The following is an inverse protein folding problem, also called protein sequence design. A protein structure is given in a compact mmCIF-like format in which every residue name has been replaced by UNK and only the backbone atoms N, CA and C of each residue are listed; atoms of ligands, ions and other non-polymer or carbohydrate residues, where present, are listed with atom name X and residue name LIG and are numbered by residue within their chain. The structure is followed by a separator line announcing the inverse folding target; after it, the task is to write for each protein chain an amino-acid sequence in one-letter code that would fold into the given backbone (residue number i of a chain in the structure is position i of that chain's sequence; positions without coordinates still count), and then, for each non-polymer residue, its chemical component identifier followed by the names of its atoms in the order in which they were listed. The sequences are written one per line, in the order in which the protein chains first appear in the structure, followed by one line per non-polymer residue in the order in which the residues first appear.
data_IF_966086329981
#
_entry.id   IF_966086329981
#
_cell.length_a   1.000
_cell.length_b   1.000
_cell.length_c   1.000
_cell.angle_alpha   90.00
_cell.angle_beta   90.00
_cell.angle_gamma   90.00
#
_symmetry.space_group_name_H-M   'P 1'
#
loop_
_entity.id
_entity.type
_entity.pdbx_description
1 polymer ?
#
# COMPACT_ATOMS: atom_id res chain seq x y z
N UNK A 1 16.54 -5.54 30.68
CA UNK A 1 16.90 -6.40 30.14
C UNK A 1 18.43 -5.58 29.73
N UNK A 2 19.59 -6.22 30.00
CA UNK A 2 20.81 -5.24 29.29
C UNK A 2 20.55 -4.86 27.77
N UNK A 3 20.92 -3.67 27.30
CA UNK A 3 21.01 -3.69 26.44
C UNK A 3 21.86 -4.31 25.44
N UNK A 4 22.01 -4.51 24.30
CA UNK A 4 22.94 -5.34 23.39
C UNK A 4 24.19 -4.43 23.53
N UNK A 5 24.79 -3.50 23.49
CA UNK A 5 25.38 -2.60 23.86
C UNK A 5 26.73 -3.26 25.35
N UNK A 6 25.16 -3.42 26.03
CA UNK A 6 26.53 -3.90 27.74
C UNK A 6 26.75 -5.62 27.44
N UNK A 7 25.88 -6.27 26.67
CA UNK A 7 25.94 -7.42 26.19
C UNK A 7 27.35 -8.15 25.71
N UNK A 8 27.39 -7.30 24.89
CA UNK A 8 29.00 -7.11 24.01
C UNK A 8 30.17 -6.66 25.02
N UNK A 9 30.13 -5.59 25.52
CA UNK A 9 30.93 -5.13 26.78
C UNK A 9 31.73 -6.46 27.41
N UNK A 10 30.30 -7.06 27.66
CA UNK A 10 30.31 -8.09 28.95
C UNK A 10 31.05 -9.19 27.95
N UNK A 11 30.99 -9.83 27.30
CA UNK A 11 31.22 -10.91 26.28
C UNK A 11 33.13 -10.64 26.29
N UNK A 12 33.28 -8.98 25.78
CA UNK A 12 34.75 -8.76 25.50
C UNK A 12 35.08 -8.74 26.95
N UNK A 13 34.79 -8.33 28.15
CA UNK A 13 35.27 -8.84 29.62
C UNK A 13 35.28 -10.25 30.00
N UNK A 14 34.55 -11.12 29.41
CA UNK A 14 34.72 -12.53 29.58
C UNK A 14 35.79 -13.17 28.94
N UNK A 15 36.42 -12.35 27.71
CA UNK A 15 37.43 -12.99 26.75
C UNK A 15 37.07 -14.26 25.86
N UNK A 16 35.31 -13.78 25.73
CA UNK A 16 34.49 -14.69 24.97
C UNK A 16 35.02 -14.50 23.22
N UNK A 17 35.08 -13.14 23.15
CA UNK A 17 35.27 -12.35 21.36
C UNK A 17 36.71 -11.72 21.72
N UNK A 18 37.20 -11.42 20.98
CA UNK A 18 38.52 -10.62 20.51
C UNK A 18 38.24 -9.18 20.36
N UNK A 19 39.49 -8.01 20.63
CA UNK A 19 39.24 -6.97 20.57
C UNK A 19 38.94 -6.41 18.86
N UNK A 20 38.91 -6.99 17.75
CA UNK A 20 38.72 -6.81 16.66
C UNK A 20 37.79 -7.53 16.28
N UNK A 21 36.80 -8.52 17.04
CA UNK A 21 35.97 -8.59 17.00
C UNK A 21 34.75 -7.85 17.52
N UNK A 22 34.95 -7.68 18.69
CA UNK A 22 34.14 -6.50 18.90
C UNK A 22 33.95 -5.58 18.70
N UNK A 23 34.94 -4.77 17.78
CA UNK A 23 35.16 -3.91 17.15
C UNK A 23 34.12 -3.87 16.07
N UNK A 24 34.03 -4.79 15.25
CA UNK A 24 33.37 -5.40 14.05
C UNK A 24 32.17 -5.71 14.62
N UNK A 25 31.58 -6.23 15.62
CA UNK A 25 29.81 -5.92 15.97
C UNK A 25 29.52 -4.74 16.87
N UNK A 26 30.54 -4.01 17.38
CA UNK A 26 30.40 -2.59 17.96
C UNK A 26 29.85 -1.86 16.41
N UNK A 27 30.60 -1.99 15.38
CA UNK A 27 30.03 -1.47 14.12
C UNK A 27 29.26 -1.56 13.46
N UNK A 28 28.64 -3.15 14.09
CA UNK A 28 27.34 -3.56 13.04
C UNK A 28 26.18 -3.03 13.83
N UNK A 29 26.72 -2.86 14.98
CA UNK A 29 25.65 -2.27 15.97
C UNK A 29 24.94 -0.75 16.23
N UNK A 30 26.17 -0.08 15.94
CA UNK A 30 26.00 1.33 15.69
C UNK A 30 25.49 2.03 14.16
N UNK A 31 24.95 1.07 13.51
CA UNK A 31 24.45 1.40 12.17
C UNK A 31 22.69 0.97 11.98
N UNK A 32 22.10 1.69 12.66
CA UNK A 32 20.68 2.19 12.35
C UNK A 32 20.59 3.25 11.38
N UNK A 33 21.55 2.66 10.67
CA UNK A 33 21.21 3.69 9.07
C UNK A 33 19.05 4.17 9.29
N UNK A 34 19.13 5.57 9.30
CA UNK A 34 18.36 6.31 8.76
C UNK A 34 17.66 5.74 7.25
N UNK A 35 18.50 5.43 6.76
CA UNK A 35 18.15 4.89 5.28
C UNK A 35 17.78 3.29 5.41
N UNK A 36 17.90 2.76 5.83
CA UNK A 36 17.38 1.64 6.68
C UNK A 36 15.90 1.40 6.93
N UNK A 37 15.75 2.79 7.97
CA UNK A 37 14.78 2.40 8.51
C UNK A 37 13.66 3.05 7.59
N UNK A 38 13.86 3.99 6.92
CA UNK A 38 12.80 4.54 5.81
C UNK A 38 12.70 3.68 5.00
N UNK A 39 13.49 2.74 4.35
CA UNK A 39 13.21 1.98 3.42
C UNK A 39 12.28 0.30 3.56
N UNK A 40 12.55 -0.18 4.91
CA UNK A 40 11.72 -0.69 5.92
C UNK A 40 10.37 -0.01 5.94
N UNK A 41 10.00 0.99 6.20
CA UNK A 41 8.98 1.81 6.49
C UNK A 41 7.86 1.77 4.76
N UNK A 42 8.67 1.92 3.99
CA UNK A 42 8.70 2.14 2.46
C UNK A 42 8.13 0.71 1.90
N UNK A 43 8.91 -0.30 2.32
CA UNK A 43 8.53 -1.56 1.53
C UNK A 43 7.67 -2.77 2.59
N UNK A 44 7.68 -2.04 3.50
CA UNK A 44 6.69 -3.02 4.78
C UNK A 44 6.91 -2.72 6.46
N UNK A 45 6.15 -1.18 6.04
CA UNK A 45 5.79 -0.79 6.97
C UNK A 45 5.22 -1.59 8.45
N UNK A 46 4.52 -2.93 8.32
CA UNK A 46 3.48 -4.03 9.20
C UNK A 46 4.63 -4.24 9.96
N UNK A 47 6.16 -4.25 9.24
CA UNK A 47 7.11 -4.84 11.35
C UNK A 47 7.61 -4.00 12.41
N UNK A 48 6.40 -2.67 11.78
CA UNK A 48 6.66 -1.20 12.81
C UNK A 48 5.15 -0.85 13.64
N UNK A 49 4.73 -1.40 12.25
CA UNK A 49 3.08 -0.66 12.67
C UNK A 49 1.95 -1.59 12.41
N UNK A 50 1.50 -2.20 12.76
CA UNK A 50 0.86 -3.57 13.42
C UNK A 50 -0.25 -3.48 14.09
N UNK A 51 -1.39 -3.85 13.97
CA UNK A 51 -2.71 -4.12 14.60
C UNK A 51 -3.60 -3.06 14.94
N UNK A 52 -4.25 -2.04 15.44
CA UNK A 52 -4.84 -1.12 15.75
C UNK A 52 -4.05 0.29 15.29
N UNK A 53 -2.81 0.43 15.51
CA UNK A 53 -2.27 1.36 15.23
C UNK A 53 -2.46 1.72 13.12
N UNK A 54 -1.83 0.17 13.01
CA UNK A 54 -1.99 0.33 11.44
C UNK A 54 -3.67 0.50 10.62
N UNK A 55 -4.54 0.42 11.86
CA UNK A 55 -6.07 0.49 11.19
C UNK A 55 -6.45 1.57 10.94
N UNK A 56 -5.81 2.44 12.34
CA UNK A 56 -6.14 3.78 12.78
C UNK A 56 -5.54 4.92 11.30
N UNK A 57 -4.46 4.63 11.29
CA UNK A 57 -3.54 5.72 10.37
C UNK A 57 -4.46 5.19 9.06
N UNK A 58 -4.24 3.47 8.73
CA UNK A 58 -4.76 3.13 6.88
C UNK A 58 -6.21 4.02 6.89
N UNK A 59 -7.19 3.66 8.27
CA UNK A 59 -8.45 4.59 7.77
C UNK A 59 -8.96 6.06 7.44
N UNK A 60 -7.19 7.02 7.80
CA UNK A 60 -6.91 8.32 7.62
C UNK A 60 -6.22 8.19 6.57
N UNK A 61 -5.70 7.44 5.86
CA UNK A 61 -4.79 7.34 4.55
C UNK A 61 -6.19 7.27 3.56
N UNK A 62 -7.23 6.10 4.11
CA UNK A 62 -8.70 5.78 2.84
C UNK A 62 -9.29 7.21 2.81
N UNK A 63 -9.46 8.17 4.24
CA UNK A 63 -10.31 9.23 3.80
C UNK A 63 -9.21 10.25 3.30
N UNK A 64 -8.06 10.48 2.84
CA UNK A 64 -6.98 11.67 2.52
C UNK A 64 -6.77 10.88 1.08
N UNK A 65 -7.07 10.10 0.39
CA UNK A 65 -7.16 9.63 -0.84
C UNK A 65 -8.24 9.93 -1.51
N UNK A 66 -9.38 9.81 -0.28
CA UNK A 66 -11.67 10.07 -1.42
C UNK A 66 -10.89 11.79 -1.15
N UNK A 67 -10.75 12.56 -0.36
CA UNK A 67 -10.84 14.01 -0.34
C UNK A 67 -9.96 14.24 -1.33
N UNK A 68 -8.70 13.77 -1.60
CA UNK A 68 -7.61 14.58 -2.53
C UNK A 68 -8.04 13.67 -4.61
N UNK A 69 -8.65 12.40 -3.74
CA UNK A 69 -8.97 11.91 -5.34
C UNK A 69 -10.59 13.17 -6.08
N UNK A 70 -11.42 13.66 -4.66
CA UNK A 70 -12.51 14.33 -5.28
C UNK A 70 -11.62 15.79 -5.64
N UNK A 71 -10.71 16.69 -5.40
CA UNK A 71 -10.34 17.64 -5.73
C UNK A 71 -9.47 17.36 -7.24
N UNK A 72 -8.75 16.27 -7.73
CA UNK A 72 -8.58 15.63 -8.86
C UNK A 72 -9.51 15.05 -9.56
N UNK A 73 -10.72 14.97 -9.14
CA UNK A 73 -11.75 14.47 -10.50
C UNK A 73 -11.47 12.91 -10.47
N UNK A 74 -10.81 12.23 -9.98
CA UNK A 74 -10.29 10.69 -10.30
C UNK A 74 -10.61 9.81 -9.37
N UNK A 75 -10.90 8.48 -10.41
CA UNK A 75 -11.67 7.32 -9.62
C UNK A 75 -10.28 5.89 -10.19
N UNK A 76 -10.11 5.17 -8.95
CA UNK A 76 -9.60 3.95 -9.07
C UNK A 76 -9.90 2.60 -9.46
N UNK A 77 -10.91 1.87 -10.59
CA UNK A 77 -11.97 1.03 -10.77
C UNK A 77 -10.75 -0.07 -9.93
N UNK A 78 -11.43 -1.25 -9.20
CA UNK A 78 -10.44 -2.07 -8.60
C UNK A 78 -9.89 -2.13 -7.76
N UNK A 79 -9.33 -3.42 -7.65
CA UNK A 79 -7.94 -3.24 -6.57
C UNK A 79 -6.89 -2.90 -7.68
N UNK A 80 -6.71 -3.10 -8.33
CA UNK A 80 -5.02 -2.62 -9.53
C UNK A 80 -5.69 -1.74 -10.08
N UNK A 81 -6.95 -0.59 -9.90
CA UNK A 81 -7.77 0.48 -10.30
C UNK A 81 -5.92 1.56 -10.74
N UNK A 82 -5.13 1.76 -9.96
CA UNK A 82 -3.85 2.52 -10.86
C UNK A 82 -3.77 2.57 -11.34
N UNK A 83 -3.51 1.77 -12.28
CA UNK A 83 -2.88 1.57 -13.71
C UNK A 83 -4.50 2.21 -14.67
N UNK A 84 -5.40 1.97 -14.18
CA UNK A 84 -7.08 2.35 -15.15
C UNK A 84 -7.48 3.90 -14.64
N UNK A 85 -6.68 4.71 -14.28
CA UNK A 85 -7.39 5.64 -13.59
C UNK A 85 -8.37 6.69 -14.44
N UNK A 86 -9.63 6.82 -13.88
CA UNK A 86 -10.52 7.42 -14.54
C UNK A 86 -10.76 8.28 -14.36
N UNK A 87 -11.85 9.43 -14.97
CA UNK A 87 -12.30 10.55 -14.59
C UNK A 87 -13.88 10.52 -14.27
N UNK A 88 -14.01 11.12 -13.21
CA UNK A 88 -15.04 11.11 -12.62
C UNK A 88 -16.57 12.18 -13.22
N UNK A 89 -17.30 11.32 -14.19
CA UNK A 89 -18.02 12.17 -15.12
C UNK A 89 -19.38 12.73 -14.14
N UNK A 90 -20.39 11.78 -13.98
CA UNK A 90 -21.28 12.14 -13.02
C UNK A 90 -21.21 10.91 -11.69
N UNK A 91 -21.07 10.87 -10.71
CA UNK A 91 -21.30 10.24 -9.94
C UNK A 91 -23.07 9.62 -9.84
N UNK A 92 -23.37 8.10 -9.22
CA UNK A 92 -24.77 8.37 -8.76
C UNK A 92 -24.93 8.82 -7.21
N UNK A 93 -23.80 8.86 -6.64
CA UNK A 93 -23.62 8.94 -5.37
C UNK A 93 -23.48 10.62 -4.93
N UNK A 94 -24.29 11.39 -4.37
CA UNK A 94 -24.01 12.24 -3.63
C UNK A 94 -22.72 13.41 -4.29
N UNK A 95 -21.94 13.61 -3.27
CA UNK A 95 -20.55 14.31 -3.76
C UNK A 95 -19.50 13.53 -3.96
N UNK A 96 -18.72 13.46 -5.36
CA UNK A 96 -17.13 13.19 -5.15
C UNK A 96 -16.62 12.33 -4.22
N UNK A 97 -16.68 13.47 -3.25
CA UNK A 97 -15.74 12.54 -1.62
C UNK A 97 -16.69 11.19 -1.46
N UNK A 98 -17.94 11.42 -1.27
CA UNK A 98 -18.76 9.87 -0.48
C UNK A 98 -18.37 9.01 -1.72
N UNK A 99 -18.58 9.86 -2.91
CA UNK A 99 -18.50 8.06 -3.62
C UNK A 99 -16.86 7.81 -3.77
N UNK A 100 -16.29 8.31 -3.95
CA UNK A 100 -14.81 7.74 -3.08
C UNK A 100 -14.60 7.27 -2.06
N UNK A 101 -15.08 7.82 -1.25
CA UNK A 101 -14.72 6.98 0.61
C UNK A 101 -15.54 5.68 0.12
N UNK A 102 -16.44 5.32 -0.44
CA UNK A 102 -17.29 4.20 -0.54
C UNK A 102 -16.39 3.31 -1.45
N UNK A 103 -16.16 3.76 -2.38
CA UNK A 103 -15.35 3.10 -3.55
C UNK A 103 -14.11 2.40 -2.39
N UNK A 104 -13.09 3.11 -2.04
CA UNK A 104 -11.71 2.83 -1.20
C UNK A 104 -12.12 2.12 -0.28
N UNK A 105 -13.02 2.07 0.31
CA UNK A 105 -13.84 1.29 1.79
C UNK A 105 -14.02 0.05 1.14
N UNK A 106 -14.97 -0.40 -0.02
CA UNK A 106 -15.44 -1.17 -0.43
C UNK A 106 -13.98 -2.24 -0.82
N UNK A 107 -13.14 -1.27 -1.59
CA UNK A 107 -11.90 -2.28 -2.49
C UNK A 107 -11.04 -2.66 -0.83
N UNK A 108 -11.15 -2.25 0.47
CA UNK A 108 -10.02 -2.52 1.51
C UNK A 108 -11.16 -3.31 1.98
N UNK A 109 -12.31 -3.46 2.50
CA UNK A 109 -13.46 -4.40 2.64
C UNK A 109 -13.09 -5.58 2.10
N UNK A 110 -13.21 -5.50 0.49
CA UNK A 110 -13.16 -6.63 -0.09
C UNK A 110 -11.89 -7.53 -0.42
N UNK A 111 -10.82 -7.05 0.04
CA UNK A 111 -9.31 -7.71 -0.34
C UNK A 111 -9.14 -7.86 1.35
N UNK A 112 -9.48 -7.42 2.42
CA UNK A 112 -9.23 -7.59 4.15
C UNK A 112 -10.09 -8.99 4.06
N UNK A 113 -11.42 -9.06 3.35
CA UNK A 113 -11.98 -10.31 3.69
C UNK A 113 -11.45 -11.32 2.55
N UNK A 114 -10.89 -11.05 1.54
CA UNK A 114 -10.37 -12.04 0.61
C UNK A 114 -8.89 -13.23 1.69
N UNK A 115 -8.13 -11.97 1.87
CA UNK A 115 -6.95 -12.15 2.71
C UNK A 115 -7.46 -13.20 4.21
N UNK A 116 -8.67 -12.56 4.83
CA UNK A 116 -9.22 -13.30 6.03
C UNK A 116 -9.22 -15.13 5.55
N UNK A 117 -10.17 -14.87 4.57
CA UNK A 117 -10.83 -16.24 4.18
C UNK A 117 -9.04 -17.26 3.61
N UNK A 118 -8.36 -16.65 3.14
CA UNK A 118 -7.17 -17.16 2.25
C UNK A 118 -6.37 -17.50 3.64
N UNK A 119 -6.32 -16.79 4.71
CA UNK A 119 -5.19 -17.40 5.84
C UNK A 119 -6.44 -18.53 6.64
N UNK A 120 -7.54 -18.55 6.63
CA UNK A 120 -8.17 -19.53 7.12
C UNK A 120 -8.31 -20.73 6.76
N UNK A 121 -8.64 -20.42 5.56
CA UNK A 121 -8.85 -21.82 4.29
C UNK A 121 -7.20 -22.73 4.87
N UNK A 122 -6.07 -21.74 4.87
CA UNK A 122 -5.01 -22.41 5.38
C UNK A 122 -4.46 -23.02 5.96
N UNK A 123 -5.80 -23.44 7.29
CA UNK A 123 -5.30 -23.51 9.01
C UNK A 123 -4.17 -22.33 9.14
N UNK A 124 -4.37 -21.53 9.23
CA UNK A 124 -3.69 -20.52 10.18
C UNK A 124 -4.36 -20.37 11.46
N UNK A 125 -3.82 -20.65 12.54
CA UNK A 125 -4.33 -20.50 14.38
C UNK A 125 -4.34 -18.93 14.32
N UNK A 126 -4.74 -18.53 15.32
CA UNK A 126 -4.90 -17.43 16.19
C UNK A 126 -4.37 -15.84 15.18
N UNK A 127 -4.96 -16.19 14.18
CA UNK A 127 -5.12 -14.90 13.26
C UNK A 127 -6.60 -13.50 13.85
N UNK A 128 -5.82 -12.95 14.37
CA UNK A 128 -6.44 -11.60 14.41
C UNK A 128 -6.67 -10.38 13.06
N UNK A 129 -7.61 -10.52 13.51
CA UNK A 129 -8.84 -9.78 12.23
C UNK A 129 -8.27 -8.23 12.26
N UNK A 130 -8.00 -7.79 13.25
CA UNK A 130 -7.67 -6.13 13.22
C UNK A 130 -6.61 -6.47 12.33
N UNK A 131 -4.84 -7.66 12.93
CA UNK A 131 -4.25 -7.08 11.91
C UNK A 131 -4.34 -6.67 9.95
N UNK A 132 -5.53 -7.86 9.87
CA UNK A 132 -5.51 -7.98 8.16
C UNK A 132 -6.30 -6.42 7.93
N UNK A 133 -7.50 -5.95 8.86
CA UNK A 133 -7.98 -4.71 8.44
C UNK A 133 -6.94 -3.47 8.47
N UNK A 134 -6.13 -3.22 9.34
CA UNK A 134 -4.68 -2.48 9.50
C UNK A 134 -3.80 -2.20 8.53
N UNK A 135 -3.48 -3.49 8.31
CA UNK A 135 -2.19 -3.93 7.23
C UNK A 135 -2.93 -3.66 5.99
N UNK A 136 -4.19 -4.09 5.24
CA UNK A 136 -4.68 -3.84 3.77
C UNK A 136 -4.71 -2.38 3.65
N UNK A 137 -5.98 -2.21 5.02
CA UNK A 137 -5.32 -0.09 5.11
C UNK A 137 -4.66 0.40 4.71
N UNK A 138 -3.24 0.34 5.45
CA UNK A 138 -2.35 0.83 5.46
C UNK A 138 -1.01 0.82 4.01
N UNK A 139 -1.66 -0.63 3.25
CA UNK A 139 -0.89 -0.57 2.21
C UNK A 139 -1.19 0.31 1.00
N UNK A 140 -2.55 1.33 1.38
CA UNK A 140 -3.06 1.71 0.07
C UNK A 140 -1.97 3.47 0.29
N UNK A 141 -1.07 3.45 1.54
CA UNK A 141 -0.17 4.97 1.14
C UNK A 141 0.34 4.85 -0.34
N UNK A 142 0.84 4.35 -0.96
CA UNK A 142 1.55 4.03 -2.46
C UNK A 142 0.24 4.77 -3.56
N UNK A 143 -0.65 4.62 -3.41
CA UNK A 143 -2.38 5.39 -3.85
C UNK A 143 -2.65 6.86 -3.08
N UNK A 144 -2.05 6.59 -1.99
CA UNK A 144 -2.04 8.32 -0.85
C UNK A 144 -0.93 8.95 -1.96
N UNK A 145 -0.20 8.90 -2.24
CA UNK A 145 0.95 9.61 -2.69
C UNK A 145 0.54 9.86 -4.38
N UNK A 146 0.05 9.07 -4.83
CA UNK A 146 -0.09 9.35 -6.31
C UNK A 146 -1.00 10.11 -6.49
N UNK A 147 -2.22 9.76 -5.68
CA UNK A 147 -3.46 11.03 -5.45
C UNK A 147 -3.36 12.35 -5.13
N UNK A 148 -2.26 12.31 -4.26
CA UNK A 148 -1.92 13.36 -3.88
C UNK A 148 -0.89 13.99 -5.25
N UNK A 149 -0.45 13.81 -5.76
CA UNK A 149 0.61 13.94 -6.80
C UNK A 149 -0.73 14.77 -8.05
N UNK A 150 -1.24 13.66 -8.25
CA UNK A 150 -2.43 13.92 -9.28
C UNK A 150 -3.51 15.11 -8.93
N UNK A 151 -3.68 15.30 -7.48
CA UNK A 151 -4.26 16.16 -6.62
C UNK A 151 -3.68 17.94 -7.21
N UNK A 152 -2.37 17.92 -6.98
CA UNK A 152 -1.51 19.11 -6.87
C UNK A 152 -1.21 19.39 -9.01
N UNK A 153 -1.28 18.04 -9.52
CA UNK A 153 -1.01 18.35 -10.99
C UNK A 153 -2.37 18.86 -11.44
N UNK A 154 -3.39 18.99 -10.71
CA UNK A 154 -4.83 19.77 -10.86
C UNK A 154 -4.91 20.48 -10.96
N UNK A 155 -4.50 20.62 -9.59
CA UNK A 155 -4.42 22.67 -9.34
C UNK A 155 -3.23 23.46 -9.82
N UNK A 156 -2.53 22.61 -10.21
CA UNK A 156 -1.27 23.86 -10.97
C UNK A 156 -1.49 23.69 -12.43
N UNK A 157 -1.85 23.23 -12.71
CA UNK A 157 -2.47 22.73 -14.38
C UNK A 157 -3.99 22.00 -14.31
N UNK A 158 -5.18 22.49 -14.37
CA UNK A 158 -6.16 21.71 -14.99
C UNK A 158 -6.30 20.99 -16.23
N UNK A 159 -5.83 21.84 -17.41
CA UNK A 159 -5.94 20.97 -18.43
C UNK A 159 -4.98 20.01 -18.76
N UNK A 160 -4.07 19.43 -17.73
CA UNK A 160 -3.12 18.47 -17.83
C UNK A 160 -3.69 17.18 -17.87
N UNK A 161 -4.98 16.43 -17.27
CA UNK A 161 -5.42 15.71 -16.87
C UNK A 161 -6.86 15.66 -18.09
N UNK A 162 -6.99 16.78 -18.65
CA UNK A 162 -8.65 16.60 -19.72
C UNK A 162 -7.91 16.15 -21.46
N UNK A 163 -6.44 16.17 -21.76
CA UNK A 163 -6.07 16.04 -22.95
C UNK A 163 -5.48 14.12 -22.73
N UNK A 164 -5.09 13.61 -21.38
CA UNK A 164 -4.63 12.49 -21.22
C UNK A 164 -5.47 11.08 -21.14
N UNK A 165 -7.10 11.55 -20.32
CA UNK A 165 -7.74 10.51 -20.03
C UNK A 165 -8.98 10.05 -21.39
N UNK A 166 -9.68 11.45 -21.92
CA UNK A 166 -10.81 10.49 -22.95
C UNK A 166 -10.15 10.35 -24.11
N UNK A 167 -8.78 10.45 -24.50
CA UNK A 167 -8.47 9.83 -26.06
C UNK A 167 -7.90 8.57 -25.78
N UNK A 168 -7.47 7.48 -24.46
CA UNK A 168 -6.71 6.49 -24.68
C UNK A 168 -4.70 6.69 -25.29
N UNK A 169 -4.01 7.39 -24.16
CA UNK A 169 -2.78 7.28 -24.56
C UNK A 169 -2.47 7.42 -26.16
N UNK A 170 -2.96 8.53 -26.71
CA UNK A 170 -2.80 9.35 -27.61
C UNK A 170 -0.98 9.48 -27.16
N UNK A 171 -0.16 9.20 -28.58
CA UNK A 171 1.14 8.86 -28.44
C UNK A 171 1.63 9.79 -29.28
N UNK A 172 1.50 11.22 -28.77
CA UNK A 172 2.37 12.27 -28.67
C UNK A 172 3.57 11.93 -27.52
N UNK A 173 4.32 11.54 -27.80
CA UNK A 173 5.47 11.14 -26.59
C UNK A 173 6.05 12.66 -26.49
N UNK A 174 5.18 13.37 -25.10
CA UNK A 174 5.83 14.70 -24.34
C UNK A 174 6.76 13.48 -23.58
N UNK A 175 8.29 13.92 -23.24
CA UNK A 175 8.49 13.67 -22.07
C UNK A 175 7.22 13.73 -21.00
N UNK A 176 6.99 14.96 -20.53
CA UNK A 176 6.13 14.43 -19.37
C UNK A 176 4.83 14.26 -19.22
N UNK A 177 4.47 12.77 -20.31
CA UNK A 177 3.24 12.08 -20.41
C UNK A 177 4.62 10.75 -20.01
N UNK A 178 5.85 10.65 -20.37
CA UNK A 178 6.87 9.38 -20.03
C UNK A 178 6.99 9.44 -18.39
N UNK A 179 7.61 10.70 -18.16
CA UNK A 179 7.66 10.84 -16.38
C UNK A 179 6.35 10.37 -15.90
N UNK A 180 5.03 10.63 -16.49
CA UNK A 180 3.77 10.65 -15.93
C UNK A 180 4.02 9.01 -15.29
N UNK A 181 3.78 8.60 -16.35
CA UNK A 181 3.77 7.05 -16.57
C UNK A 181 4.40 6.45 -16.23
N UNK A 182 5.74 6.49 -15.86
CA UNK A 182 6.65 6.15 -14.86
C UNK A 182 6.40 6.17 -13.66
N UNK A 183 6.15 7.66 -13.11
CA UNK A 183 5.33 7.77 -11.67
C UNK A 183 4.50 6.37 -11.51
N UNK A 184 3.23 6.32 -12.33
CA UNK A 184 1.98 5.38 -12.04
C UNK A 184 2.47 4.00 -11.83
N UNK A 185 3.42 3.62 -12.88
CA UNK A 185 3.95 2.28 -13.00
C UNK A 185 4.76 1.89 -11.90
N UNK A 186 5.83 2.76 -11.22
CA UNK A 186 6.55 2.53 -10.04
C UNK A 186 5.34 2.39 -8.61
N UNK A 187 4.26 3.22 -8.54
CA UNK A 187 3.35 3.38 -7.38
C UNK A 187 2.44 2.29 -7.29
N UNK A 188 2.61 1.47 -9.15
CA UNK A 188 1.48 0.15 -9.21
C UNK A 188 2.15 -0.85 -9.12
N UNK A 189 3.36 -1.10 -8.77
CA UNK A 189 4.50 -1.74 -8.50
C UNK A 189 4.78 -2.18 -6.82
N UNK A 190 4.76 -0.98 -6.47
CA UNK A 190 4.72 -0.36 -4.98
C UNK A 190 3.67 -0.84 -4.27
N UNK A 191 2.53 -0.42 -4.85
CA UNK A 191 1.46 -0.86 -4.42
C UNK A 191 1.19 -2.42 -4.20
N UNK A 192 1.20 -3.39 -4.99
CA UNK A 192 1.32 -4.67 -5.44
C UNK A 192 2.33 -5.30 -4.20
N UNK A 193 3.79 -4.82 -4.06
CA UNK A 193 4.62 -5.55 -2.90
C UNK A 193 4.17 -4.89 -1.57
N UNK A 194 3.31 -3.74 -1.33
CA UNK A 194 2.82 -3.49 -0.27
C UNK A 194 1.60 -4.44 0.39
N UNK A 195 0.23 -4.76 -0.90
CA UNK A 195 -0.54 -5.83 -0.82
C UNK A 195 0.00 -7.09 -0.03
N UNK A 196 1.12 -7.63 -0.88
CA UNK A 196 2.31 -9.12 -0.53
C UNK A 196 2.32 -8.91 1.04
N UNK A 197 3.35 -7.78 1.35
CA UNK A 197 3.49 -8.01 2.95
C UNK A 197 2.28 -8.28 4.13
N UNK A 198 1.23 -7.31 3.03
CA UNK A 198 0.21 -7.07 4.56
C UNK A 198 -0.48 -8.70 4.85
N UNK A 199 -0.74 -9.08 3.61
CA UNK A 199 -1.35 -10.86 3.58
C UNK A 199 0.02 -11.53 4.37
N UNK A 200 1.12 -11.48 4.05
CA UNK A 200 2.15 -12.38 4.65
C UNK A 200 2.50 -11.88 6.04
N UNK A 201 2.61 -10.56 6.33
CA UNK A 201 2.93 -10.26 7.82
C UNK A 201 1.34 -11.05 8.84
N UNK A 202 0.08 -10.26 8.40
CA UNK A 202 -1.06 -11.03 8.60
C UNK A 202 -1.41 -12.03 9.17
N UNK A 203 -1.19 -13.20 8.05
CA UNK A 203 -1.54 -14.36 7.70
C UNK A 203 -0.25 -15.10 8.63
N UNK A 204 1.05 -15.13 9.03
CA UNK A 204 2.09 -15.67 8.67
C UNK A 204 2.31 -16.74 7.53
N UNK A 205 1.79 -16.69 6.32
CA UNK A 205 2.12 -17.32 5.53
C UNK A 205 3.17 -17.06 4.54
N UNK A 206 4.04 -18.31 4.07
CA UNK A 206 5.98 -18.33 3.50
C UNK A 206 5.65 -19.25 2.41
N UNK A 207 6.61 -19.09 1.19
CA UNK A 207 6.62 -19.97 0.25
C UNK A 207 5.69 -20.32 -0.76
N UNK A 208 5.88 -20.99 -1.15
CA UNK A 208 4.80 -21.27 -2.04
C UNK A 208 2.86 -21.07 -1.94
N UNK A 209 2.65 -21.26 -0.65
CA UNK A 209 1.04 -20.67 -0.10
C UNK A 209 0.90 -19.34 -0.30
N UNK A 210 2.06 -18.52 0.87
CA UNK A 210 1.75 -17.22 0.28
C UNK A 210 1.68 -16.83 -1.15
N UNK A 211 2.38 -17.08 -1.67
CA UNK A 211 2.14 -16.52 -4.14
C UNK A 211 0.59 -17.19 -4.39
N UNK A 212 0.23 -18.17 -4.35
CA UNK A 212 -0.72 -18.83 -4.60
C UNK A 212 -1.98 -18.12 -4.05
N UNK A 213 -1.93 -17.94 -2.71
CA UNK A 213 -3.16 -17.27 -1.61
C UNK A 213 -3.24 -15.56 -2.47
N UNK A 214 -2.43 -15.32 -2.35
CA UNK A 214 -1.92 -13.73 -2.71
C UNK A 214 -2.27 -13.61 -4.25
N UNK A 215 -2.09 -14.27 -5.19
CA UNK A 215 -2.85 -14.54 -6.70
C UNK A 215 -4.01 -14.34 -6.50
N UNK A 216 -4.32 -15.66 -6.16
CA UNK A 216 -5.98 -15.57 -6.52
C UNK A 216 -6.82 -14.65 -5.27
N UNK A 217 -6.49 -14.00 -4.36
CA UNK A 217 -6.81 -12.77 -4.00
C UNK A 217 -6.99 -11.79 -4.57
N UNK A 218 -5.78 -11.64 -5.05
CA UNK A 218 -5.78 -10.36 -6.14
C UNK A 218 -6.89 -10.50 -7.55
N UNK A 219 -6.96 -11.48 -8.19
CA UNK A 219 -7.36 -11.64 -9.34
C UNK A 219 -9.15 -11.58 -8.97
N UNK A 220 -9.17 -12.70 -7.81
CA UNK A 220 -10.99 -12.52 -7.31
C UNK A 220 -11.27 -11.38 -6.97
N UNK A 221 -10.71 -10.59 -5.87
CA UNK A 221 -10.90 -9.54 -5.97
C UNK A 221 -10.69 -8.50 -6.39
N UNK A 222 -9.64 -8.03 -7.80
CA UNK A 222 -10.23 -7.52 -9.03
C UNK A 222 -11.52 -7.30 -9.56
N UNK A 223 -12.05 -9.08 -9.81
CA UNK A 223 -13.16 -8.77 -9.95
C UNK A 223 -14.61 -8.39 -9.36
N UNK A 224 -14.41 -8.66 -7.84
CA UNK A 224 -15.38 -8.60 -6.99
C UNK A 224 -15.20 -7.33 -6.94
N UNK A 225 -14.34 -6.32 -6.46
CA UNK A 225 -13.88 -4.45 -6.65
C UNK A 225 -14.72 -4.01 -7.53
N UNK A 226 -14.38 -4.33 -9.03
CA UNK A 226 -14.77 -3.63 -10.20
C UNK A 226 -16.50 -3.62 -10.31
N UNK A 227 -16.47 -4.72 -9.75
CA UNK A 227 -18.09 -5.29 -10.08
C UNK A 227 -19.14 -4.49 -9.52
N UNK A 228 -18.55 -4.06 -8.00
CA UNK A 228 -19.22 -3.73 -7.44
C UNK A 228 -19.27 -1.89 -7.30
N UNK A 229 -17.87 -1.76 -7.96
CA UNK A 229 -17.68 -0.36 -7.38
C UNK A 229 -18.81 0.28 -9.54
N UNK A 230 -18.43 -0.53 -10.45
CA UNK A 230 -19.18 -0.62 -11.73
C UNK A 230 -20.50 -0.19 -11.53
N UNK A 231 -21.07 -0.70 -10.75
CA UNK A 231 -22.55 -0.32 -10.13
C UNK A 231 -23.04 0.86 -9.81
N UNK A 232 -22.03 1.78 -9.28
CA UNK A 232 -22.43 3.28 -8.51
C UNK A 232 -21.64 4.42 -9.79
N UNK A 233 -21.34 3.82 -10.56
CA UNK A 233 -21.10 4.55 -11.88
C UNK A 233 -21.96 4.85 -12.71
N UNK A 234 -22.77 6.15 -13.12
CA UNK A 234 -24.16 6.17 -14.47
C UNK A 234 -22.80 6.15 -15.81
N UNK A 235 -23.24 5.63 -16.76
CA UNK A 235 -23.19 5.32 -17.85
C UNK A 235 -24.02 6.91 -18.60
#
# INVERSE_FOLDING_TARGET
MASENERLATLLKENKITQDEYKLLYKALEKPSSVRFVLTLLINPYQKIAGLWAFVIGIGIILIISYLGSIAKIYFPGLLGILNASMIKSPKMGTDFLFLLYQNTVIWAVLTGLFILAAKFLQQKGVRIIDFMGTVALSRFPYLILTGFLALMRTVNPRFMDVGMEQGLQLKPSILAVIFSSVVIICAVWHIVTYLYALKESSGLSGKKLWISFIACILIGEIIANFITMMLVSN
#
